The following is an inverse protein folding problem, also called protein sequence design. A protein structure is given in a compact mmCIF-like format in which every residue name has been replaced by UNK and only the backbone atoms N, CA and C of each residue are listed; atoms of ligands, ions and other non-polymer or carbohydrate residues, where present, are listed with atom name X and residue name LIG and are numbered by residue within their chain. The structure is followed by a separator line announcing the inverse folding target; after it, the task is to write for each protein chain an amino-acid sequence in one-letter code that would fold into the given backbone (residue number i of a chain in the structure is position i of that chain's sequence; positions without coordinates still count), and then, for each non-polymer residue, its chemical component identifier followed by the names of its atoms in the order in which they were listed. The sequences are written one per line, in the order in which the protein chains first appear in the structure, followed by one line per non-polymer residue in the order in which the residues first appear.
data_IF_621188268067
#
_entry.id   IF_621188268067
#
_cell.length_a   1.000
_cell.length_b   1.000
_cell.length_c   1.000
_cell.angle_alpha   90.00
_cell.angle_beta   90.00
_cell.angle_gamma   90.00
#
_symmetry.space_group_name_H-M   'P 1'
#
loop_
_entity.id
_entity.type
_entity.pdbx_description
1 polymer ?
#
# COMPACT_ATOMS: atom_id res chain seq x y z
N UNK A 1 -21.50 31.42 -5.54
CA UNK A 1 -21.56 30.54 -7.10
C UNK A 1 -20.38 30.39 -7.97
N UNK A 2 -19.83 31.67 -8.45
CA UNK A 2 -19.14 31.37 -9.39
C UNK A 2 -17.64 31.50 -9.15
N UNK A 3 -17.14 31.45 -7.97
CA UNK A 3 -15.98 31.56 -7.09
C UNK A 3 -15.42 30.51 -6.45
N UNK A 4 -16.76 29.68 -6.02
CA UNK A 4 -16.22 28.21 -5.57
C UNK A 4 -16.53 27.28 -7.11
N UNK A 5 -16.96 28.08 -7.86
CA UNK A 5 -16.73 26.98 -9.15
C UNK A 5 -15.11 26.63 -9.46
N UNK A 6 -14.96 28.17 -9.32
CA UNK A 6 -13.41 28.34 -10.25
C UNK A 6 -12.41 27.51 -9.13
N UNK A 7 -12.98 27.57 -8.06
CA UNK A 7 -11.65 27.13 -6.79
C UNK A 7 -11.70 25.55 -7.18
N UNK A 8 -12.84 25.15 -7.40
CA UNK A 8 -13.15 23.22 -7.51
C UNK A 8 -12.67 23.13 -8.69
N UNK A 9 -12.59 23.80 -9.81
CA UNK A 9 -11.95 23.93 -11.35
C UNK A 9 -10.54 24.16 -11.19
N UNK A 10 -9.98 24.54 -10.50
CA UNK A 10 -8.48 25.26 -10.07
C UNK A 10 -7.80 23.75 -9.39
N UNK A 11 -8.66 22.98 -8.51
CA UNK A 11 -7.79 22.28 -7.76
C UNK A 11 -7.98 20.98 -8.59
N UNK A 12 -8.24 20.72 -9.74
CA UNK A 12 -8.44 19.33 -11.11
C UNK A 12 -7.16 19.33 -11.77
N UNK A 13 -6.53 20.32 -11.32
CA UNK A 13 -5.46 20.51 -12.70
C UNK A 13 -3.57 20.49 -11.64
N UNK A 14 -3.81 19.37 -10.74
CA UNK A 14 -2.19 19.00 -10.38
C UNK A 14 -1.89 18.16 -11.39
N UNK A 15 -0.63 18.30 -11.50
CA UNK A 15 0.01 17.45 -12.68
C UNK A 15 0.08 15.63 -11.76
N UNK A 16 -0.31 14.75 -12.53
CA UNK A 16 0.35 13.34 -12.02
C UNK A 16 1.39 12.90 -11.90
N UNK A 17 1.45 12.91 -10.59
CA UNK A 17 2.88 12.35 -10.26
C UNK A 17 3.59 10.86 -10.86
N UNK A 18 4.36 10.85 -11.21
CA UNK A 18 4.99 9.17 -11.54
C UNK A 18 4.35 8.27 -10.38
N UNK A 19 3.72 7.38 -10.42
CA UNK A 19 3.13 6.70 -9.57
C UNK A 19 4.39 4.95 -9.65
N UNK A 20 5.55 5.32 -8.65
CA UNK A 20 5.98 4.04 -8.39
C UNK A 20 5.14 3.53 -7.65
N UNK A 21 4.29 2.77 -8.00
CA UNK A 21 3.60 1.96 -6.85
C UNK A 21 4.17 0.28 -6.74
N UNK A 22 5.03 0.59 -5.60
CA UNK A 22 5.95 -0.72 -5.22
C UNK A 22 4.58 -1.04 -3.89
N UNK A 23 4.33 -1.90 -4.35
CA UNK A 23 3.72 -2.91 -2.94
C UNK A 23 4.99 -3.64 -2.15
N UNK A 24 4.88 -3.63 -0.83
CA UNK A 24 6.11 -4.05 0.02
C UNK A 24 4.95 -5.08 0.81
N UNK A 25 4.13 -5.22 0.82
CA UNK A 25 2.72 -6.05 1.43
C UNK A 25 1.88 -7.39 0.54
N UNK A 26 2.14 -8.35 1.57
CA UNK A 26 1.12 -9.43 1.43
C UNK A 26 0.04 -9.36 0.96
N UNK A 27 -0.96 -9.84 0.33
CA UNK A 27 -2.60 -9.70 0.40
C UNK A 27 -3.21 -8.57 -0.06
N UNK A 28 -2.27 -7.99 -1.29
CA UNK A 28 -2.54 -6.83 -1.86
C UNK A 28 -4.40 -6.79 -1.91
N UNK A 29 -4.59 -7.63 -2.08
CA UNK A 29 -5.85 -7.67 -2.56
C UNK A 29 -7.13 -7.30 -1.79
N UNK A 30 -6.99 -7.49 -0.20
CA UNK A 30 -7.73 -6.88 0.78
C UNK A 30 -7.82 -5.70 0.61
N UNK A 31 -7.23 -4.69 -0.57
CA UNK A 31 -6.96 -3.20 0.04
C UNK A 31 -7.87 -2.81 -1.58
N UNK A 32 -8.64 -3.77 -2.35
CA UNK A 32 -9.42 -3.44 -3.35
C UNK A 32 -10.68 -3.08 -2.46
N UNK A 33 -10.99 -2.17 -3.01
CA UNK A 33 -12.62 -0.81 -2.45
C UNK A 33 -13.53 -1.77 -3.18
N UNK A 34 -14.71 -2.27 -1.95
CA UNK A 34 -15.76 -2.04 -2.71
C UNK A 34 -16.88 -1.35 -2.97
N UNK A 35 -17.76 -1.45 -3.88
CA UNK A 35 -19.00 -0.32 -3.61
C UNK A 35 -18.84 0.56 -4.71
N UNK A 36 -20.30 0.42 -5.29
CA UNK A 36 -20.20 1.72 -6.36
C UNK A 36 -20.50 3.29 -5.71
N UNK A 37 -20.84 3.16 -4.63
CA UNK A 37 -21.07 4.61 -4.01
C UNK A 37 -19.65 5.21 -3.64
N UNK A 38 -18.64 3.78 -2.87
CA UNK A 38 -17.19 4.67 -2.90
C UNK A 38 -16.82 5.27 -3.77
N UNK A 39 -16.64 4.14 -5.11
CA UNK A 39 -15.81 4.33 -6.83
C UNK A 39 -16.59 5.57 -6.95
N UNK A 40 -17.22 5.97 -6.65
CA UNK A 40 -17.95 7.45 -7.01
C UNK A 40 -17.96 8.58 -6.29
N UNK A 41 -17.21 8.18 -5.13
CA UNK A 41 -16.68 9.33 -4.70
C UNK A 41 -15.14 9.06 -4.09
N UNK A 42 -14.25 8.83 -5.20
CA UNK A 42 -12.71 8.53 -4.82
C UNK A 42 -12.29 7.38 -3.91
N UNK A 43 -13.03 6.74 -3.47
CA UNK A 43 -12.76 5.69 -1.99
C UNK A 43 -13.09 6.36 -0.52
N UNK A 44 -13.59 7.80 -0.88
CA UNK A 44 -13.52 8.05 0.41
C UNK A 44 -15.00 7.74 1.32
N UNK A 45 -14.88 6.87 2.15
CA UNK A 45 -16.04 6.33 2.86
C UNK A 45 -16.15 6.38 4.67
N UNK A 46 -14.82 5.77 4.66
CA UNK A 46 -14.72 5.96 6.41
C UNK A 46 -15.38 6.50 7.42
N UNK A 47 -15.66 8.09 7.18
CA UNK A 47 -16.57 8.81 8.14
C UNK A 47 -18.07 8.69 7.77
N UNK A 48 -18.09 8.23 6.36
CA UNK A 48 -19.89 8.01 5.87
C UNK A 48 -20.13 6.09 5.72
N UNK A 49 -19.59 5.47 6.16
CA UNK A 49 -19.41 4.11 6.50
C UNK A 49 -21.07 4.11 6.77
N UNK A 50 -22.17 3.48 6.40
CA UNK A 50 -23.75 3.85 6.90
C UNK A 50 -24.31 3.01 6.15
N UNK A 51 -23.96 1.53 5.70
CA UNK A 51 -24.36 0.94 4.89
C UNK A 51 -23.99 -1.12 4.95
N UNK A 52 -24.03 -1.59 4.41
CA UNK A 52 -24.06 -3.08 4.25
C UNK A 52 -22.00 -3.05 4.26
N UNK A 53 -21.58 -2.09 3.56
CA UNK A 53 -20.16 -1.91 3.39
C UNK A 53 -19.20 -1.20 4.22
N UNK A 54 -20.28 -0.90 5.12
CA UNK A 54 -19.49 -0.68 6.61
C UNK A 54 -18.77 -1.57 7.13
N UNK A 55 -18.61 -3.40 6.83
CA UNK A 55 -18.01 -3.88 7.68
C UNK A 55 -16.51 -4.09 6.85
N UNK A 56 -16.62 -3.96 5.71
CA UNK A 56 -15.23 -3.05 4.87
C UNK A 56 -14.52 -1.71 5.17
N UNK A 57 -14.98 -1.02 4.83
CA UNK A 57 -14.69 0.63 4.97
C UNK A 57 -14.37 1.31 6.61
N UNK A 58 -15.58 0.78 7.81
CA UNK A 58 -15.11 1.26 8.72
C UNK A 58 -16.26 0.30 9.77
N UNK A 59 -15.88 -0.96 10.39
CA UNK A 59 -17.16 -1.72 10.77
C UNK A 59 -17.58 -0.50 12.49
N UNK A 60 -17.11 0.26 12.80
CA UNK A 60 -17.95 1.05 13.83
C UNK A 60 -19.36 1.99 13.09
N UNK A 61 -19.36 2.52 11.70
CA UNK A 61 -20.42 2.74 11.19
C UNK A 61 -21.51 2.15 11.57
N UNK A 62 -21.57 0.76 11.43
CA UNK A 62 -22.51 -0.06 11.41
C UNK A 62 -23.30 0.07 12.74
N UNK A 63 -23.16 0.54 13.78
CA UNK A 63 -23.38 0.96 15.33
C UNK A 63 -24.89 1.99 15.26
N UNK A 64 -24.51 2.88 14.41
CA UNK A 64 -25.34 3.67 13.79
C UNK A 64 -26.71 3.20 12.39
N UNK A 65 -26.78 2.30 12.41
CA UNK A 65 -27.94 1.32 11.58
C UNK A 65 -28.54 0.68 12.04
N UNK A 66 -29.88 0.86 11.68
CA UNK A 66 -31.19 0.01 11.75
C UNK A 66 -31.54 -1.03 11.38
N UNK A 67 -32.35 -1.79 12.03
CA UNK A 67 -32.54 -2.82 10.93
C UNK A 67 -31.56 -4.05 10.50
N UNK A 68 -32.01 -4.83 9.03
CA UNK A 68 -30.92 -5.92 8.32
C UNK A 68 -30.72 -5.32 7.16
N UNK A 69 -30.03 -5.53 6.43
CA UNK A 69 -28.87 -4.99 5.11
C UNK A 69 -28.31 -6.10 4.47
N UNK A 70 -28.42 -6.19 3.24
CA UNK A 70 -27.57 -7.46 2.37
C UNK A 70 -26.99 -6.37 1.54
N UNK A 71 -25.81 -6.45 0.84
CA UNK A 71 -25.48 -5.50 -0.55
C UNK A 71 -24.39 -6.79 -0.94
N UNK A 72 -24.86 -7.12 -2.17
CA UNK A 72 -23.83 -7.73 -3.28
C UNK A 72 -23.32 -6.68 -4.11
N UNK A 73 -22.58 -7.00 -4.80
CA UNK A 73 -21.44 -6.62 -5.60
C UNK A 73 -20.73 -7.60 -6.67
N UNK A 74 -20.69 -7.28 -8.17
CA UNK A 74 -19.97 -7.96 -8.89
C UNK A 74 -19.61 -6.96 -9.68
N UNK A 75 -18.27 -7.17 -10.44
CA UNK A 75 -17.43 -6.59 -11.02
C UNK A 75 -16.38 -7.15 -12.31
N UNK A 76 -16.60 -7.49 -13.20
CA UNK A 76 -15.35 -7.70 -14.04
C UNK A 76 -14.03 -6.82 -13.50
N UNK A 77 -13.25 -7.64 -13.46
CA UNK A 77 -12.15 -6.85 -13.14
C UNK A 77 -10.84 -6.89 -14.27
N UNK A 78 -10.04 -5.78 -14.65
CA UNK A 78 -9.40 -5.38 -15.53
C UNK A 78 -9.87 -6.20 -17.35
N UNK A 79 -10.78 -6.01 -17.50
CA UNK A 79 -11.77 -6.68 -18.61
C UNK A 79 -11.16 -6.05 -19.88
N UNK A 80 -10.02 -5.14 -19.89
CA UNK A 80 -8.98 -5.10 -21.07
C UNK A 80 -7.78 -6.30 -21.30
N UNK A 81 -7.48 -6.71 -19.73
CA UNK A 81 -6.42 -7.76 -19.76
C UNK A 81 -6.95 -8.88 -20.09
N UNK A 82 -7.83 -9.23 -19.56
CA UNK A 82 -8.41 -11.01 -19.51
C UNK A 82 -10.35 -10.92 -19.49
N UNK A 83 -11.13 -11.61 -19.92
CA UNK A 83 -12.37 -11.75 -20.02
C UNK A 83 -13.18 -12.40 -18.40
N UNK A 84 -11.89 -13.24 -18.27
CA UNK A 84 -12.47 -14.20 -16.69
C UNK A 84 -11.98 -14.24 -15.84
N UNK A 85 -11.68 -12.37 -15.55
CA UNK A 85 -11.31 -11.87 -14.46
C UNK A 85 -12.72 -11.61 -13.54
N UNK A 86 -12.86 -11.15 -12.11
CA UNK A 86 -13.49 -10.83 -11.80
C UNK A 86 -13.73 -10.41 -10.30
N UNK A 87 -14.47 -9.81 -9.63
CA UNK A 87 -14.45 -9.68 -8.05
C UNK A 87 -15.31 -9.57 -7.89
N UNK A 88 -16.28 -9.83 -6.46
CA UNK A 88 -17.27 -10.50 -5.93
C UNK A 88 -17.27 -9.78 -4.94
N UNK A 89 -18.64 -9.36 -4.29
CA UNK A 89 -18.59 -8.54 -2.82
C UNK A 89 -19.85 -9.02 -2.23
N UNK A 90 -20.03 -9.69 -1.22
CA UNK A 90 -20.83 -9.76 -0.35
C UNK A 90 -20.94 -9.31 0.96
N UNK A 91 -21.85 -8.05 1.65
CA UNK A 91 -21.81 -7.93 2.55
C UNK A 91 -23.09 -7.95 2.99
N UNK A 92 -23.53 -7.90 4.47
CA UNK A 92 -24.33 -8.07 5.49
C UNK A 92 -24.29 -7.44 6.93
N UNK A 93 -25.68 -6.72 7.46
CA UNK A 93 -25.44 -6.24 8.59
C UNK A 93 -27.09 -6.65 9.26
N UNK A 94 -26.84 -7.05 10.89
CA UNK A 94 -28.12 -7.02 11.50
C UNK A 94 -28.11 -6.11 12.67
N UNK A 95 -28.84 -5.11 13.14
CA UNK A 95 -28.62 -4.42 14.34
C UNK A 95 -29.98 -5.51 15.47
N UNK A 96 -29.12 -5.87 16.93
CA UNK A 96 -30.00 -6.45 17.57
C UNK A 96 -30.36 -5.24 18.95
N UNK A 97 -31.42 -4.61 19.26
CA UNK A 97 -31.32 -3.76 20.19
C UNK A 97 -30.56 -3.56 21.59
N UNK A 98 -30.44 -4.77 22.16
CA UNK A 98 -29.77 -4.42 23.57
C UNK A 98 -28.05 -5.04 23.12
N UNK A 99 -27.67 -5.59 22.02
CA UNK A 99 -25.98 -6.59 21.75
C UNK A 99 -25.66 -5.60 20.87
N UNK A 100 -26.01 -4.52 19.97
CA UNK A 100 -25.65 -4.07 19.21
C UNK A 100 -25.47 -4.59 17.66
N UNK A 101 -24.74 -4.49 16.78
CA UNK A 101 -25.18 -4.47 15.36
C UNK A 101 -23.74 -5.67 15.13
N UNK A 102 -24.15 -7.02 14.60
CA UNK A 102 -23.47 -8.01 13.77
C UNK A 102 -23.03 -7.51 12.57
N UNK A 103 -22.57 -7.94 11.76
CA UNK A 103 -21.74 -7.74 10.17
C UNK A 103 -21.14 -8.46 9.65
N UNK A 104 -20.40 -8.33 8.57
CA UNK A 104 -19.80 -9.09 8.01
C UNK A 104 -19.54 -9.20 6.76
N UNK A 105 -18.42 -9.37 5.76
CA UNK A 105 -18.71 -9.66 3.98
C UNK A 105 -17.59 -10.69 4.10
N UNK A 106 -18.10 -10.86 2.41
CA UNK A 106 -16.77 -12.00 2.00
C UNK A 106 -16.42 -11.24 0.30
N UNK A 107 -15.48 -11.44 0.22
CA UNK A 107 -14.60 -11.00 -1.31
C UNK A 107 -14.07 -12.31 -2.03
N UNK A 108 -14.54 -12.23 -3.27
CA UNK A 108 -13.70 -13.31 -4.23
C UNK A 108 -13.15 -12.68 -5.29
N UNK A 109 -11.72 -12.98 -5.03
CA UNK A 109 -11.22 -12.38 -6.48
C UNK A 109 -11.21 -13.41 -7.13
N UNK A 110 -11.40 -13.49 -8.73
CA UNK A 110 -10.91 -14.76 -9.42
C UNK A 110 -9.68 -14.08 -10.43
N UNK A 111 -8.83 -14.45 -10.59
CA UNK A 111 -7.85 -14.06 -11.49
C UNK A 111 -7.50 -14.62 -13.00
N UNK A 112 -8.58 -15.38 -13.26
CA UNK A 112 -8.96 -16.30 -14.50
C UNK A 112 -8.16 -17.55 -14.31
N UNK A 113 -7.50 -17.98 -15.84
CA UNK A 113 -7.46 -19.25 -15.98
C UNK A 113 -5.40 -19.00 -16.67
N UNK A 114 -4.87 -19.27 -16.04
CA UNK A 114 -3.49 -19.18 -16.70
C UNK A 114 -2.96 -20.49 -17.22
N UNK A 115 -1.92 -20.36 -17.86
CA UNK A 115 -1.31 -21.42 -19.10
C UNK A 115 0.09 -21.59 -17.77
N UNK A 116 0.56 -22.89 -17.72
CA UNK A 116 1.27 -23.27 -16.65
C UNK A 116 2.27 -23.73 -18.21
N UNK A 117 4.07 -23.02 -18.02
CA UNK A 117 4.83 -23.43 -18.75
C UNK A 117 6.29 -23.90 -18.00
N UNK A 118 6.64 -24.54 -18.39
CA UNK A 118 8.40 -25.24 -17.95
C UNK A 118 9.05 -24.09 -18.41
N UNK A 119 10.15 -24.61 -17.60
CA UNK A 119 11.42 -23.90 -17.80
C UNK A 119 12.63 -23.92 -19.11
N UNK A 120 11.34 -24.62 -20.16
CA UNK A 120 11.98 -24.47 -21.57
C UNK A 120 10.44 -24.22 -22.72
N UNK A 121 9.51 -23.33 -22.20
CA UNK A 121 8.49 -22.70 -22.63
C UNK A 121 7.40 -23.90 -23.17
N UNK A 122 7.69 -25.49 -22.19
CA UNK A 122 6.74 -26.23 -23.12
C UNK A 122 5.50 -26.28 -22.02
N UNK A 123 4.35 -26.16 -22.93
CA UNK A 123 2.87 -26.42 -22.04
C UNK A 123 2.73 -27.25 -21.03
N UNK A 124 2.29 -26.91 -19.78
CA UNK A 124 2.38 -28.04 -18.61
C UNK A 124 0.78 -27.76 -18.21
N UNK A 125 -0.30 -27.53 -18.99
CA UNK A 125 -1.41 -27.05 -18.18
C UNK A 125 -2.05 -26.27 -17.97
N UNK A 126 -3.24 -25.91 -17.61
CA UNK A 126 -3.62 -24.78 -17.09
C UNK A 126 -4.15 -25.21 -15.68
N UNK A 127 -3.98 -23.51 -14.33
CA UNK A 127 -5.01 -23.73 -13.79
C UNK A 127 -5.24 -22.23 -13.19
N UNK A 128 -6.11 -22.45 -12.24
CA UNK A 128 -7.01 -20.84 -11.83
C UNK A 128 -6.52 -20.95 -10.59
N UNK A 129 -6.26 -19.16 -10.83
CA UNK A 129 -5.79 -18.43 -9.32
C UNK A 129 -7.08 -17.59 -8.95
N UNK A 130 -6.83 -17.66 -7.61
CA UNK A 130 -8.34 -16.90 -6.82
C UNK A 130 -7.85 -16.40 -5.13
N UNK A 131 -8.20 -15.66 -5.17
CA UNK A 131 -8.12 -15.08 -3.64
C UNK A 131 -9.73 -14.73 -3.05
N UNK A 132 -9.60 -15.32 -1.69
CA UNK A 132 -10.95 -14.86 -1.31
C UNK A 132 -10.64 -14.19 0.78
N UNK A 133 -11.25 -13.48 0.93
CA UNK A 133 -11.42 -12.91 2.20
C UNK A 133 -12.91 -13.09 3.07
N UNK A 134 -13.27 -13.75 4.38
CA UNK A 134 -14.43 -13.35 4.85
C UNK A 134 -14.27 -12.65 6.38
N UNK A 135 -15.06 -11.78 6.89
CA UNK A 135 -14.91 -11.08 7.68
C UNK A 135 -16.02 -11.10 8.34
N UNK A 136 -16.09 -11.10 9.57
CA UNK A 136 -17.22 -10.68 10.36
C UNK A 136 -16.69 -10.15 11.95
N UNK A 137 -17.94 -8.70 11.60
CA UNK A 137 -17.65 -7.92 12.27
C UNK A 137 -18.59 -7.60 14.14
N UNK A 138 -18.33 -6.71 14.42
CA UNK A 138 -19.29 -6.38 15.74
C UNK A 138 -19.23 -5.18 15.96
N UNK A 139 -20.42 -3.71 16.30
CA UNK A 139 -20.21 -2.84 16.50
C UNK A 139 -21.24 -2.31 17.30
N UNK A 140 -20.63 -1.42 18.26
CA UNK A 140 -21.58 -0.62 19.46
C UNK A 140 -21.45 0.60 19.51
N UNK A 141 -22.66 1.51 20.07
CA UNK A 141 -22.60 2.71 20.41
C UNK A 141 -21.78 3.20 21.39
N UNK A 142 -20.79 4.13 21.95
CA UNK A 142 -20.19 4.23 22.92
C UNK A 142 -20.93 5.48 23.40
N UNK A 143 -21.33 6.01 22.58
CA UNK A 143 -22.67 7.46 23.02
C UNK A 143 -23.65 7.75 21.92
N UNK A 144 -24.74 8.77 22.04
CA UNK A 144 -25.41 8.73 20.98
C UNK A 144 -24.43 9.13 19.71
N UNK A 145 -23.57 10.18 19.97
CA UNK A 145 -22.78 10.55 18.34
C UNK A 145 -21.09 9.63 18.41
N UNK A 146 -21.00 8.66 19.30
CA UNK A 146 -19.80 8.45 18.76
C UNK A 146 -20.24 6.73 18.68
N UNK A 147 -19.19 5.44 17.96
CA UNK A 147 -19.04 4.17 18.02
C UNK A 147 -17.58 3.43 17.86
N UNK A 148 -17.52 2.37 18.19
CA UNK A 148 -16.58 1.47 17.86
C UNK A 148 -16.95 0.28 17.53
N UNK A 149 -16.07 -0.56 16.29
CA UNK A 149 -16.20 -1.31 15.98
C UNK A 149 -14.87 -2.47 15.66
N UNK A 150 -15.05 -3.54 15.56
CA UNK A 150 -14.17 -4.37 15.18
C UNK A 150 -14.46 -5.46 14.47
N UNK A 151 -13.95 -6.20 13.70
CA UNK A 151 -13.85 -7.11 12.39
C UNK A 151 -12.69 -8.63 12.82
N UNK A 152 -13.13 -9.61 12.70
CA UNK A 152 -11.91 -10.61 12.82
C UNK A 152 -12.10 -11.17 11.34
N UNK A 153 -11.05 -11.40 10.83
CA UNK A 153 -11.07 -11.37 8.91
C UNK A 153 -10.09 -12.85 8.86
N UNK A 154 -10.74 -13.50 7.63
CA UNK A 154 -9.33 -14.46 7.23
C UNK A 154 -9.85 -14.49 6.10
N UNK A 155 -8.40 -14.77 5.27
CA UNK A 155 -8.25 -14.88 3.73
C UNK A 155 -7.28 -15.94 3.18
N UNK A 156 -7.55 -16.45 2.48
CA UNK A 156 -6.74 -17.28 1.56
C UNK A 156 -6.62 -17.00 0.22
N UNK A 157 -4.86 -17.50 -0.13
CA UNK A 157 -4.81 -16.98 -1.32
C UNK A 157 -4.43 -18.34 -2.04
N UNK A 158 -5.08 -18.47 -3.61
CA UNK A 158 -4.45 -19.33 -4.54
C UNK A 158 -3.72 -19.35 -5.73
N UNK A 159 -2.87 -19.29 -5.92
CA UNK A 159 -1.91 -18.35 -6.92
C UNK A 159 -1.49 -19.46 -7.58
N UNK A 160 -0.84 -20.71 -7.23
CA UNK A 160 -0.40 -21.87 -7.97
C UNK A 160 -0.49 -23.09 -7.34
N UNK A 161 -0.65 -24.19 -7.91
CA UNK A 161 -1.14 -25.19 -7.35
C UNK A 161 -0.03 -26.36 -7.14
N UNK A 162 1.56 -25.67 -7.98
CA UNK A 162 2.43 -26.50 -8.01
C UNK A 162 3.61 -25.16 -8.57
N UNK A 163 5.09 -25.04 -7.41
CA UNK A 163 5.70 -24.42 -7.99
C UNK A 163 6.85 -24.49 -8.53
N UNK A 164 7.48 -23.95 -10.05
CA UNK A 164 8.30 -23.94 -10.61
C UNK A 164 9.47 -24.07 -10.30
N UNK A 165 10.63 -24.58 -10.70
CA UNK A 165 12.24 -24.60 -10.75
C UNK A 165 12.91 -25.29 -9.10
N UNK A 166 13.86 -24.82 -8.75
CA UNK A 166 13.63 -24.75 -7.16
C UNK A 166 12.79 -25.04 -6.35
N UNK A 167 11.83 -23.71 -6.30
CA UNK A 167 10.69 -23.27 -5.49
C UNK A 167 9.27 -24.50 -5.40
N UNK A 168 9.59 -25.54 -4.84
CA UNK A 168 8.43 -26.75 -4.88
C UNK A 168 7.86 -26.89 -3.80
N UNK A 169 6.63 -26.21 -4.35
CA UNK A 169 5.87 -25.74 -2.76
C UNK A 169 3.98 -25.30 -3.09
N UNK A 170 3.11 -25.25 -2.90
CA UNK A 170 2.03 -24.79 -3.35
C UNK A 170 2.13 -23.16 -2.64
N UNK A 171 1.93 -22.21 -4.14
CA UNK A 171 1.97 -21.12 -3.82
C UNK A 171 0.00 -20.56 -3.04
N UNK A 172 -0.08 -20.93 -1.83
CA UNK A 172 -1.29 -20.77 -1.13
C UNK A 172 -0.92 -20.48 -0.01
N UNK A 173 -1.55 -19.26 0.80
CA UNK A 173 -1.77 -18.49 2.01
C UNK A 173 -3.00 -18.84 2.15
N UNK A 174 -3.38 -18.98 3.88
CA UNK A 174 -4.00 -18.75 5.15
C UNK A 174 -3.96 -18.01 5.92
N UNK A 175 -4.40 -16.66 6.28
CA UNK A 175 -4.20 -15.73 7.35
C UNK A 175 -5.23 -15.56 7.35
N UNK A 176 -4.67 -14.76 9.08
CA UNK A 176 -5.92 -13.97 9.73
C UNK A 176 -5.76 -12.68 10.09
N UNK A 177 -6.59 -11.69 10.14
CA UNK A 177 -6.28 -10.56 10.62
C UNK A 177 -7.56 -9.50 11.27
N UNK A 178 -7.60 -8.79 11.74
CA UNK A 178 -8.65 -7.84 12.61
C UNK A 178 -8.37 -6.74 11.73
N UNK A 179 -9.82 -5.72 11.83
CA UNK A 179 -9.77 -4.42 11.86
C UNK A 179 -10.49 -3.67 13.23
N UNK A 180 -10.13 -2.45 13.36
CA UNK A 180 -10.98 -1.73 14.22
C UNK A 180 -11.11 -0.23 13.34
N UNK A 181 -12.42 0.23 14.16
CA UNK A 181 -12.85 1.41 13.87
C UNK A 181 -13.44 2.15 14.86
N UNK A 182 -13.39 3.78 14.71
CA UNK A 182 -14.21 4.44 15.60
C UNK A 182 -15.12 5.48 14.53
N UNK A 183 -16.15 5.88 15.02
CA UNK A 183 -16.67 6.66 14.46
C UNK A 183 -17.40 7.96 15.48
N UNK A 184 -17.45 9.24 15.14
CA UNK A 184 -17.84 10.28 15.40
C UNK A 184 -18.62 11.39 14.96
N UNK A 185 -19.79 11.18 15.05
CA UNK A 185 -20.89 12.43 14.76
C UNK A 185 -20.84 13.68 15.60
N UNK A 186 -20.59 15.06 14.21
CA UNK A 186 -20.66 15.93 15.24
C UNK A 186 -18.83 16.22 16.22
N UNK A 187 -18.06 16.09 15.34
CA UNK A 187 -16.57 16.47 16.11
C UNK A 187 -16.25 17.87 16.53
N UNK A 188 -15.67 18.66 15.39
CA UNK A 188 -15.58 20.06 16.03
C UNK A 188 -17.26 21.04 16.11
N UNK A 189 -17.87 20.24 14.95
CA UNK A 189 -18.53 21.37 14.67
C UNK A 189 -20.44 19.76 14.22
N UNK A 190 -21.92 20.31 14.61
CA UNK A 190 -22.71 19.45 14.33
C UNK A 190 -22.15 18.92 12.91
N UNK A 191 -21.94 19.61 12.08
CA UNK A 191 -21.99 19.41 10.40
C UNK A 191 -21.05 18.19 10.25
N UNK A 192 -19.77 18.11 11.00
CA UNK A 192 -18.18 17.49 10.54
C UNK A 192 -18.59 16.39 11.53
N UNK A 193 -19.10 15.11 10.68
CA UNK A 193 -18.23 13.42 11.08
C UNK A 193 -17.11 13.16 10.67
N UNK A 194 -16.14 12.65 11.61
CA UNK A 194 -14.86 11.51 11.94
C UNK A 194 -15.15 10.21 11.54
N UNK A 195 -14.18 9.56 10.99
CA UNK A 195 -13.92 8.23 11.11
C UNK A 195 -12.43 8.26 11.41
N UNK A 196 -11.80 6.99 11.83
CA UNK A 196 -11.14 5.99 12.13
C UNK A 196 -10.71 4.59 11.79
N UNK A 197 -9.70 4.23 11.03
CA UNK A 197 -10.10 2.71 10.80
C UNK A 197 -8.42 2.50 11.09
N UNK A 198 -8.37 1.21 11.44
CA UNK A 198 -7.19 0.22 11.25
C UNK A 198 -7.40 -0.87 10.61
N UNK A 199 -7.08 -1.18 9.60
CA UNK A 199 -7.45 -2.38 9.38
C UNK A 199 -6.43 -3.44 8.44
N UNK A 200 -6.39 -4.77 8.30
CA UNK A 200 -5.45 -5.85 7.89
C UNK A 200 -4.43 -5.83 9.31
N UNK A 201 -4.48 -6.01 10.74
CA UNK A 201 -4.02 -5.97 11.34
C UNK A 201 -3.78 -7.59 11.48
N UNK A 202 -1.98 -8.24 11.59
CA UNK A 202 -2.12 -9.73 11.62
C UNK A 202 -0.68 -9.82 11.27
N UNK A 203 -0.16 -11.24 11.47
CA UNK A 203 0.75 -11.84 10.95
C UNK A 203 1.42 -11.21 9.33
N UNK A 204 2.79 -11.68 9.05
CA UNK A 204 3.06 -11.22 7.98
C UNK A 204 2.50 -12.53 7.45
N UNK A 205 2.26 -12.74 6.19
CA UNK A 205 1.71 -13.22 5.12
C UNK A 205 2.60 -14.42 4.22
N UNK A 206 2.72 -15.32 4.26
CA UNK A 206 3.58 -16.69 4.04
C UNK A 206 3.14 -17.62 2.98
N UNK A 207 4.03 -17.78 1.79
CA UNK A 207 3.13 -18.57 0.70
C UNK A 207 4.04 -20.25 1.12
N UNK A 208 5.38 -20.34 0.69
CA UNK A 208 6.20 -21.37 0.84
C UNK A 208 7.18 -20.90 2.25
N UNK A 209 8.18 -20.09 1.87
CA UNK A 209 8.54 -20.17 2.84
C UNK A 209 8.63 -18.54 4.08
N UNK A 210 8.48 -19.21 5.15
CA UNK A 210 8.49 -17.82 6.45
C UNK A 210 9.51 -17.25 6.23
N UNK A 211 10.73 -17.26 5.33
CA UNK A 211 11.61 -16.20 5.77
C UNK A 211 11.24 -15.30 4.65
N UNK A 212 10.83 -15.54 3.98
CA UNK A 212 10.30 -14.62 2.56
C UNK A 212 8.65 -13.81 3.03
N UNK A 213 8.70 -13.98 4.34
CA UNK A 213 6.88 -13.63 4.74
C UNK A 213 6.91 -12.22 4.68
N UNK A 214 5.42 -11.75 4.07
CA UNK A 214 5.34 -10.03 3.64
C UNK A 214 4.39 -9.99 4.84
N UNK A 215 4.54 -8.21 5.33
CA UNK A 215 3.34 -7.79 6.26
C UNK A 215 2.31 -7.73 5.56
N UNK A 216 0.96 -8.20 6.51
CA UNK A 216 -0.20 -8.19 5.86
C UNK A 216 -0.46 -6.14 5.32
N UNK A 217 -1.39 -5.94 4.35
CA UNK A 217 -1.02 -4.40 3.90
C UNK A 217 -1.93 -3.90 5.30
N UNK A 218 -1.61 -3.74 6.53
CA UNK A 218 -2.25 -3.18 7.79
C UNK A 218 -1.92 -1.69 7.07
N UNK A 219 -3.49 -1.19 6.99
CA UNK A 219 -3.35 0.41 6.73
C UNK A 219 -4.27 1.28 7.65
N UNK A 220 -3.59 2.29 7.92
CA UNK A 220 -4.58 3.06 8.59
C UNK A 220 -4.96 4.38 8.04
N UNK A 221 -6.15 4.70 8.36
CA UNK A 221 -7.03 5.82 7.53
C UNK A 221 -7.90 6.73 8.57
N UNK A 222 -7.45 7.68 8.43
CA UNK A 222 -8.39 8.81 9.06
C UNK A 222 -9.48 9.76 8.14
N UNK A 223 -10.60 9.46 8.00
CA UNK A 223 -11.65 9.82 7.29
C UNK A 223 -12.35 11.54 8.18
N UNK A 224 -12.99 12.52 7.19
CA UNK A 224 -13.81 13.60 7.68
C UNK A 224 -15.00 14.12 6.55
N UNK A 225 -16.25 13.93 7.47
CA UNK A 225 -17.71 14.03 6.21
C UNK A 225 -18.09 15.48 6.87
N UNK A 226 -18.15 16.42 5.51
CA UNK A 226 -18.80 17.86 6.21
C UNK A 226 -19.93 17.90 5.52
N UNK A 227 -20.87 17.88 5.98
CA UNK A 227 -22.74 18.18 5.34
C UNK A 227 -22.77 19.63 5.26
N UNK A 228 -22.63 20.11 3.89
CA UNK A 228 -22.55 21.38 3.69
C UNK A 228 -24.19 21.46 3.71
N UNK A 229 -25.00 21.18 3.27
CA UNK A 229 -26.38 21.25 3.87
C UNK A 229 -27.31 19.88 3.86
N UNK A 230 -28.08 20.33 4.85
CA UNK A 230 -29.24 18.95 4.27
C UNK A 230 -30.36 19.79 5.12
N UNK A 231 -31.68 19.14 3.94
CA UNK A 231 -33.00 19.57 4.80
C UNK A 231 -33.53 18.20 4.64
N UNK A 232 -35.32 18.18 4.51
CA UNK A 232 -35.63 17.05 4.66
C UNK A 232 -36.11 15.97 3.07
N UNK A 233 -35.65 16.64 2.17
CA UNK A 233 -35.45 16.27 0.65
C UNK A 233 -34.07 16.51 0.21
N UNK A 234 -33.04 17.09 0.50
CA UNK A 234 -31.89 17.23 -0.26
C UNK A 234 -30.97 17.29 0.59
N UNK A 235 -29.42 16.81 0.63
CA UNK A 235 -28.05 16.63 1.33
C UNK A 235 -27.23 17.29 0.27
N UNK A 236 -26.38 17.31 0.69
CA UNK A 236 -24.77 18.13 0.10
C UNK A 236 -23.93 17.57 1.23
N UNK A 237 -22.75 16.46 1.04
CA UNK A 237 -21.95 15.89 1.79
C UNK A 237 -20.50 15.99 1.18
N UNK A 238 -19.39 16.89 1.74
CA UNK A 238 -17.84 16.65 1.03
C UNK A 238 -17.12 15.71 2.08
N UNK A 239 -16.62 14.82 1.40
CA UNK A 239 -16.04 13.57 2.09
C UNK A 239 -14.46 13.69 1.70
N UNK A 240 -13.62 13.56 3.07
CA UNK A 240 -12.04 13.39 2.51
C UNK A 240 -11.43 12.18 3.44
N UNK A 241 -10.79 11.45 2.75
CA UNK A 241 -10.00 10.51 3.55
C UNK A 241 -8.88 10.30 3.87
N UNK A 242 -7.57 10.20 4.13
CA UNK A 242 -6.16 10.18 3.86
C UNK A 242 -5.72 8.99 4.54
N UNK A 243 -5.16 7.43 3.98
CA UNK A 243 -4.65 6.43 4.18
C UNK A 243 -3.22 6.29 4.50
N UNK A 244 -2.52 5.94 5.28
CA UNK A 244 -1.01 5.45 5.08
C UNK A 244 -1.17 3.82 5.39
N UNK A 245 -0.21 3.35 4.69
CA UNK A 245 -0.02 2.22 4.73
C UNK A 245 1.40 2.15 6.03
N UNK A 246 1.10 0.87 6.60
CA UNK A 246 1.81 0.69 8.48
C UNK A 246 2.66 -0.24 7.70
N UNK A 247 3.20 0.06 6.95
CA UNK A 247 4.22 -1.30 6.28
C UNK A 247 5.96 -0.77 6.08
N UNK A 248 6.86 -1.01 6.80
CA UNK A 248 8.06 -0.53 6.57
C UNK A 248 8.96 -1.78 5.92
N UNK A 249 10.07 -1.21 5.25
CA UNK A 249 11.00 -2.16 4.04
C UNK A 249 11.92 -1.14 3.94
N UNK A 250 13.43 -2.38 3.90
CA UNK A 250 14.48 -1.91 3.65
C UNK A 250 15.06 -2.74 2.72
N UNK A 251 16.22 -2.15 1.94
CA UNK A 251 16.99 -2.60 1.23
C UNK A 251 18.04 -3.38 1.87
N UNK A 252 18.95 -3.83 0.86
CA UNK A 252 20.06 -4.82 1.31
C UNK A 252 21.02 -3.10 1.20
N UNK A 253 21.90 -3.07 2.26
CA UNK A 253 22.43 -2.11 2.29
C UNK A 253 23.93 -1.94 3.07
N UNK A 254 24.68 -1.59 2.67
CA UNK A 254 26.23 -1.28 3.58
C UNK A 254 26.08 0.22 4.21
N UNK A 255 25.39 0.38 5.59
CA UNK A 255 25.27 1.23 6.30
C UNK A 255 26.56 1.58 6.85
N UNK A 256 27.62 1.42 7.03
CA UNK A 256 29.34 1.44 8.17
C UNK A 256 29.92 1.61 7.18
N UNK A 257 29.93 1.28 5.06
CA UNK A 257 31.16 2.03 4.11
C UNK A 257 31.96 0.65 3.94
N UNK A 258 31.62 -0.13 4.81
CA UNK A 258 32.78 -1.36 5.10
C UNK A 258 33.26 -2.29 3.30
N UNK A 259 32.11 -2.10 2.59
CA UNK A 259 32.40 -2.46 1.41
C UNK A 259 31.53 -4.09 1.50
N UNK A 260 30.52 -4.33 2.35
CA UNK A 260 30.07 -5.67 2.45
C UNK A 260 28.66 -5.41 2.91
N UNK A 261 27.48 -6.52 2.71
CA UNK A 261 26.49 -6.71 3.03
C UNK A 261 26.53 -7.73 4.56
N UNK A 262 25.69 -7.16 5.51
CA UNK A 262 25.81 -7.89 6.90
C UNK A 262 26.74 -7.20 7.47
N UNK A 263 27.12 -8.61 8.66
CA UNK A 263 27.93 -8.37 10.26
C UNK A 263 29.00 -9.62 10.09
N UNK A 264 30.07 -9.51 11.26
CA UNK A 264 31.15 -10.75 11.28
C UNK A 264 30.04 -11.48 12.52
N UNK A 265 30.40 -12.81 12.63
CA UNK A 265 29.86 -13.43 13.73
C UNK A 265 30.75 -13.76 14.88
N UNK A 266 30.54 -14.36 15.75
CA UNK A 266 31.70 -14.17 17.08
C UNK A 266 32.65 -14.77 16.98
N UNK A 267 33.36 -15.17 15.84
CA UNK A 267 34.65 -15.52 15.20
C UNK A 267 35.07 -14.80 13.97
N UNK A 268 34.48 -13.72 13.88
CA UNK A 268 35.27 -13.05 13.29
C UNK A 268 34.68 -13.01 11.84
N UNK A 269 33.88 -14.35 11.45
CA UNK A 269 33.78 -14.50 10.26
C UNK A 269 32.15 -14.01 9.35
N UNK A 270 32.36 -13.13 8.35
CA UNK A 270 31.71 -12.53 7.67
C UNK A 270 30.28 -13.69 7.55
N UNK A 271 29.33 -13.13 7.98
CA UNK A 271 27.70 -13.81 7.63
C UNK A 271 26.68 -13.11 7.34
N UNK A 272 25.93 -13.07 6.35
CA UNK A 272 25.11 -12.42 5.80
C UNK A 272 24.28 -13.24 6.85
N UNK A 273 23.89 -14.21 7.43
CA UNK A 273 22.64 -14.56 8.64
C UNK A 273 22.62 -14.31 9.44
N UNK A 274 24.32 -13.17 10.08
CA UNK A 274 24.37 -12.81 11.42
C UNK A 274 23.22 -11.05 11.45
N UNK A 275 22.37 -11.09 10.43
CA UNK A 275 21.83 -9.47 10.32
C UNK A 275 22.65 -8.80 11.01
N UNK A 276 23.48 -8.69 11.75
CA UNK A 276 24.06 -7.85 12.55
C UNK A 276 25.45 -7.35 12.07
N UNK A 277 25.00 -6.06 11.95
CA UNK A 277 25.92 -5.15 12.89
C UNK A 277 27.34 -5.07 12.44
N UNK A 278 27.38 -4.38 11.59
CA UNK A 278 28.38 -3.04 11.26
C UNK A 278 28.26 -2.92 12.69
N UNK A 279 28.89 -1.49 12.34
CA UNK A 279 29.35 -0.68 14.44
C UNK A 279 27.93 0.37 14.30
N UNK A 280 27.44 0.42 13.39
CA UNK A 280 26.20 1.34 13.79
C UNK A 280 24.91 0.92 14.45
N UNK A 281 24.87 -0.93 14.60
CA UNK A 281 23.71 -1.16 14.80
C UNK A 281 22.38 -1.15 14.49
N UNK A 282 22.31 -1.10 12.92
CA UNK A 282 21.62 -1.29 11.78
C UNK A 282 21.54 -2.76 10.98
N UNK A 283 20.60 -3.10 10.70
CA UNK A 283 20.74 -4.46 9.66
C UNK A 283 20.70 -3.84 8.44
N UNK A 284 21.37 -4.93 7.56
CA UNK A 284 22.13 -4.47 6.82
C UNK A 284 21.56 -5.54 5.27
N UNK A 285 21.07 -6.79 5.64
CA UNK A 285 20.39 -6.84 4.74
C UNK A 285 18.87 -6.82 4.71
N UNK A 286 18.40 -7.08 3.61
CA UNK A 286 16.58 -6.65 3.21
C UNK A 286 15.88 -7.30 4.53
N UNK A 287 14.92 -6.60 4.92
CA UNK A 287 14.05 -6.49 5.75
C UNK A 287 12.75 -5.91 5.87
N UNK A 288 11.64 -6.33 6.58
CA UNK A 288 10.52 -5.56 6.69
C UNK A 288 10.25 -5.85 8.35
N UNK A 289 10.15 -4.74 8.87
CA UNK A 289 9.70 -4.24 10.16
C UNK A 289 8.58 -5.15 10.78
N UNK A 290 8.47 -5.96 11.32
CA UNK A 290 7.29 -6.15 12.38
C UNK A 290 6.03 -5.28 12.80
N UNK A 291 4.70 -5.73 12.76
CA UNK A 291 3.68 -4.71 12.59
C UNK A 291 3.77 -3.86 13.96
N UNK A 292 4.23 -4.42 15.50
CA UNK A 292 4.70 -3.28 16.18
C UNK A 292 5.28 -2.34 16.46
N UNK A 293 6.70 -2.58 14.96
CA UNK A 293 7.50 -1.47 15.01
C UNK A 293 6.72 -0.59 13.78
N UNK A 294 6.38 -1.39 12.65
CA UNK A 294 5.82 -0.65 11.85
C UNK A 294 4.72 0.31 11.50
N UNK A 295 4.19 0.66 12.48
CA UNK A 295 3.12 1.18 12.97
C UNK A 295 3.79 2.62 13.39
N UNK A 296 5.02 2.96 13.87
CA UNK A 296 5.74 4.08 14.40
C UNK A 296 6.92 4.20 13.04
N UNK A 297 7.28 3.24 12.37
CA UNK A 297 8.60 3.81 11.63
C UNK A 297 7.95 3.18 10.40
N UNK A 298 6.87 3.41 10.28
CA UNK A 298 6.19 3.65 8.48
C UNK A 298 6.01 5.39 8.14
N UNK A 299 6.38 6.21 9.10
CA UNK A 299 6.21 7.43 8.96
C UNK A 299 7.71 8.39 8.31
N UNK A 300 8.66 7.11 9.09
CA UNK A 300 9.74 8.06 8.62
C UNK A 300 11.23 7.03 8.07
N UNK A 301 10.85 6.04 7.53
CA UNK A 301 11.10 4.70 6.86
C UNK A 301 12.17 5.61 5.67
N UNK A 302 11.75 6.01 4.65
CA UNK A 302 12.35 6.40 3.94
C UNK A 302 13.05 7.80 4.09
N UNK A 303 12.28 8.65 5.05
CA UNK A 303 13.05 9.91 5.41
C UNK A 303 14.46 9.79 6.08
N UNK A 304 14.37 9.16 7.39
CA UNK A 304 15.16 9.05 8.64
C UNK A 304 15.75 7.82 9.00
N UNK A 305 15.19 6.38 8.64
CA UNK A 305 15.72 5.59 9.05
C UNK A 305 16.28 4.38 7.64
N UNK A 306 16.32 5.02 6.39
CA UNK A 306 17.01 4.78 5.58
C UNK A 306 16.40 4.06 4.86
N UNK A 307 15.15 3.52 4.65
CA UNK A 307 14.53 2.93 3.53
C UNK A 307 14.90 2.82 1.96
N UNK A 308 15.12 4.01 1.83
CA UNK A 308 15.17 4.55 0.21
C UNK A 308 16.64 5.35 0.32
N UNK A 309 17.67 5.12 1.49
CA UNK A 309 19.06 5.36 0.80
C UNK A 309 19.50 3.87 0.45
N UNK A 310 20.28 4.22 -0.77
CA UNK A 310 21.14 3.56 -1.79
C UNK A 310 22.24 3.28 -1.52
N UNK A 311 22.89 2.78 -0.57
CA UNK A 311 24.43 2.81 -0.56
C UNK A 311 25.39 1.29 -0.57
N UNK A 312 24.47 1.02 -1.66
CA UNK A 312 25.56 -0.37 -1.95
C UNK A 312 26.51 -0.25 -2.29
N UNK A 313 27.91 -0.91 -1.88
CA UNK A 313 29.13 -0.09 -2.37
C UNK A 313 29.34 -1.06 -3.62
N UNK A 314 28.47 -1.73 -3.94
CA UNK A 314 28.80 -2.88 -5.15
C UNK A 314 28.46 -2.61 -6.62
N UNK A 315 27.64 -1.44 -6.57
CA UNK A 315 27.51 -0.55 -7.63
C UNK A 315 26.28 -1.27 -8.44
N UNK A 316 25.49 -2.23 -7.47
CA UNK A 316 24.29 -2.44 -8.25
C UNK A 316 23.19 -1.96 -8.41
N UNK A 317 23.08 -0.78 -6.87
CA UNK A 317 21.82 -0.26 -6.75
C UNK A 317 22.37 1.33 -6.05
N UNK A 318 23.55 1.24 -5.99
CA UNK A 318 24.38 2.67 -5.64
C UNK A 318 24.27 3.57 -6.62
N UNK A 319 24.71 4.75 -6.72
CA UNK A 319 25.12 5.70 -7.89
C UNK A 319 24.64 5.11 -9.20
N UNK A 320 23.65 5.37 -9.37
CA UNK A 320 22.64 5.03 -10.58
C UNK A 320 23.16 5.96 -12.02
N UNK A 321 24.88 5.13 -12.60
CA UNK A 321 25.56 6.12 -13.53
C UNK A 321 24.88 5.65 -14.93
N UNK A 322 24.68 6.62 -15.76
CA UNK A 322 24.16 6.33 -17.28
C UNK A 322 25.50 7.13 -17.69
N UNK A 323 25.43 6.32 -19.05
CA UNK A 323 26.86 6.59 -20.03
C UNK A 323 27.88 7.23 -19.13
N UNK A 324 28.75 7.85 -19.89
CA UNK A 324 29.88 8.67 -19.63
C UNK A 324 30.52 7.73 -19.94
N UNK A 325 32.17 8.28 -18.91
CA UNK A 325 33.15 7.60 -18.65
C UNK A 325 33.67 6.62 -17.36
N UNK A 326 33.98 5.26 -17.85
CA UNK A 326 34.19 4.41 -16.76
C UNK A 326 35.91 4.17 -16.60
N UNK A 327 36.31 3.78 -15.67
CA UNK A 327 37.80 3.66 -15.58
C UNK A 327 37.80 2.35 -15.45
N UNK A 328 38.81 1.72 -16.87
CA UNK A 328 39.03 0.41 -17.10
C UNK A 328 40.26 -0.13 -16.90
N UNK A 329 40.70 0.63 -15.45
CA UNK A 329 41.88 -0.07 -14.77
C UNK A 329 43.15 0.69 -14.61
N UNK A 330 43.92 0.64 -14.21
CA UNK A 330 45.25 1.20 -13.94
C UNK A 330 46.22 0.39 -14.65
N UNK A 331 46.39 1.02 -16.32
CA UNK A 331 46.76 0.61 -17.48
C UNK A 331 48.55 0.71 -17.23
N UNK A 332 48.62 2.07 -16.66
CA UNK A 332 50.23 2.26 -16.54
C UNK A 332 50.61 2.28 -15.11
N UNK A 333 50.14 1.61 -14.40
CA UNK A 333 50.38 1.38 -12.50
C UNK A 333 51.00 2.24 -12.17
N UNK A 334 50.27 3.70 -11.74
CA UNK A 334 50.60 4.75 -11.38
C UNK A 334 49.56 4.74 -10.52
N UNK A 335 48.46 3.95 -10.16
CA UNK A 335 47.43 4.13 -9.18
C UNK A 335 46.62 5.44 -9.53
N UNK A 336 46.63 5.98 -10.53
CA UNK A 336 46.05 7.18 -10.40
C UNK A 336 44.84 6.89 -11.77
N UNK A 337 44.11 7.33 -11.53
CA UNK A 337 42.97 7.35 -12.98
C UNK A 337 43.18 8.50 -13.61
N UNK A 338 43.85 8.03 -15.15
CA UNK A 338 43.95 8.78 -16.11
C UNK A 338 43.13 8.90 -17.03
N UNK A 339 43.25 9.73 -17.79
CA UNK A 339 41.51 10.22 -19.28
C UNK A 339 42.27 9.13 -20.63
N UNK A 340 43.54 8.52 -20.24
CA UNK A 340 43.64 7.43 -21.63
C UNK A 340 42.79 6.45 -20.78
N UNK A 341 42.43 5.82 -19.51
CA UNK A 341 42.30 4.48 -19.04
C UNK A 341 40.51 4.57 -19.14
N UNK A 342 39.95 5.66 -19.37
CA UNK A 342 38.46 5.76 -19.18
C UNK A 342 37.97 5.25 -20.39
N UNK A 343 37.42 4.70 -20.53
CA UNK A 343 36.27 4.13 -21.48
C UNK A 343 34.85 4.87 -21.81
N UNK A 344 34.41 4.92 -22.63
CA UNK A 344 33.08 5.28 -22.90
C UNK A 344 32.10 4.13 -22.09
N UNK A 345 31.07 4.12 -21.81
CA UNK A 345 29.97 3.31 -22.21
C UNK A 345 28.77 3.91 -22.20
N UNK A 346 27.69 3.08 -22.09
CA UNK A 346 26.06 3.47 -22.64
C UNK A 346 25.54 2.55 -21.87
N UNK A 347 25.87 2.06 -20.69
CA UNK A 347 25.41 0.90 -19.68
C UNK A 347 24.40 1.90 -18.97
N UNK A 348 23.44 1.71 -18.39
CA UNK A 348 22.37 2.04 -17.73
C UNK A 348 22.07 1.62 -16.47
N UNK A 349 22.63 1.72 -15.26
CA UNK A 349 21.81 0.88 -14.29
C UNK A 349 20.67 1.46 -13.50
N UNK A 350 20.03 2.04 -14.17
CA UNK A 350 18.60 2.09 -13.53
C UNK A 350 18.43 3.62 -13.09
N UNK A 351 17.40 4.03 -12.48
CA UNK A 351 16.97 5.48 -12.24
C UNK A 351 16.27 5.95 -10.98
N UNK A 352 17.05 6.79 -9.91
CA UNK A 352 16.23 7.33 -8.75
C UNK A 352 16.18 8.27 -8.96
N UNK A 353 15.01 9.41 -8.23
CA UNK A 353 14.64 10.56 -8.55
C UNK A 353 15.24 11.09 -6.76
N UNK A 354 14.75 12.84 -7.38
CA UNK A 354 15.24 13.28 -5.94
C UNK A 354 17.08 13.78 -5.37
N UNK A 355 16.99 13.05 -6.14
CA UNK A 355 19.08 12.91 -5.88
C UNK A 355 19.21 14.78 -6.19
N UNK A 356 20.29 15.29 -5.39
CA UNK A 356 20.51 16.56 -5.54
C UNK A 356 21.81 16.36 -6.51
N UNK A 357 22.68 15.32 -7.10
CA UNK A 357 23.45 14.77 -7.83
C UNK A 357 23.03 14.55 -9.24
N UNK A 358 21.89 14.12 -9.18
CA UNK A 358 21.47 13.32 -10.35
C UNK A 358 21.01 14.34 -11.82
N UNK A 359 21.33 13.70 -12.48
CA UNK A 359 21.94 14.29 -14.03
C UNK A 359 23.11 15.33 -13.92
N UNK A 360 23.80 15.49 -12.62
CA UNK A 360 25.13 15.87 -13.28
C UNK A 360 26.00 14.39 -13.88
N UNK A 361 27.05 15.61 -14.09
CA UNK A 361 28.31 14.69 -14.42
C UNK A 361 29.53 14.71 -12.94
N UNK A 362 29.88 13.36 -12.92
CA UNK A 362 30.81 13.56 -12.10
C UNK A 362 32.64 14.03 -12.40
N UNK A 363 33.51 13.82 -11.80
CA UNK A 363 34.81 14.47 -12.42
C UNK A 363 35.25 13.41 -13.33
N UNK A 364 34.60 12.64 -13.37
CA UNK A 364 35.40 10.92 -14.41
C UNK A 364 33.99 11.43 -15.94
N UNK A 365 33.00 12.02 -16.00
CA UNK A 365 32.61 12.53 -17.09
C UNK A 365 31.09 11.89 -16.90
N UNK A 366 31.12 10.41 -16.12
CA UNK A 366 29.89 9.46 -15.83
C UNK A 366 28.54 10.21 -15.37
N UNK A 367 27.29 10.38 -15.91
CA UNK A 367 26.18 10.95 -15.48
C UNK A 367 25.57 10.40 -14.49
N UNK A 368 25.28 10.61 -13.17
CA UNK A 368 25.05 10.20 -12.07
C UNK A 368 22.86 10.43 -12.20
N UNK A 369 23.03 9.15 -12.01
CA UNK A 369 21.00 9.53 -12.35
C UNK A 369 20.61 8.67 -10.79
N UNK A 370 20.76 8.73 -10.20
CA UNK A 370 20.49 8.35 -8.79
C UNK A 370 21.41 8.67 -7.41
N UNK A 371 21.47 8.26 -6.79
CA UNK A 371 22.18 8.87 -5.36
C UNK A 371 21.61 7.71 -4.23
N UNK A 372 22.85 7.87 -3.53
CA UNK A 372 22.67 7.06 -1.85
C UNK A 372 21.93 8.09 -1.31
N UNK A 373 21.23 9.11 -1.08
CA UNK A 373 20.73 9.91 -0.18
C UNK A 373 19.96 10.57 -0.88
N UNK A 374 18.53 10.62 -1.14
CA UNK A 374 17.86 11.21 -1.97
C UNK A 374 16.22 11.12 -0.44
N UNK A 375 16.40 10.81 0.36
CA UNK A 375 15.46 10.71 0.93
C UNK A 375 14.95 12.01 2.15
N UNK A 376 13.95 12.16 1.46
CA UNK A 376 13.44 13.59 1.65
C UNK A 376 11.87 13.36 2.93
N UNK A 377 11.56 14.29 3.68
CA UNK A 377 10.25 14.59 4.00
C UNK A 377 9.13 14.39 3.05
N UNK A 378 9.28 14.92 1.75
CA UNK A 378 8.22 14.68 0.39
C UNK A 378 7.51 13.21 0.06
N UNK A 379 8.94 12.30 0.11
CA UNK A 379 8.79 11.05 -0.33
C UNK A 379 7.63 10.09 0.78
N UNK A 380 7.74 10.56 2.21
CA UNK A 380 6.61 10.39 3.28
C UNK A 380 5.39 10.50 3.09
N UNK A 381 5.17 11.87 2.78
CA UNK A 381 4.16 12.18 2.38
C UNK A 381 3.53 11.98 0.88
N UNK A 382 4.22 11.55 -0.39
CA UNK A 382 4.03 11.00 -1.38
C UNK A 382 3.37 9.63 -1.08
N UNK A 383 4.07 8.43 0.05
CA UNK A 383 3.21 7.98 0.74
C UNK A 383 1.83 8.22 1.21
N UNK A 384 0.92 9.05 1.19
CA UNK A 384 0.22 9.63 1.77
C UNK A 384 -0.96 8.70 1.05
N UNK A 385 -2.73 8.23 0.45
CA UNK A 385 -3.30 8.42 -0.22
C UNK A 385 -4.06 9.23 0.04
N UNK A 386 -4.78 10.02 -0.68
CA UNK A 386 -5.70 11.21 -0.48
C UNK A 386 -6.84 10.87 -1.46
N UNK A 387 -7.78 10.93 -0.72
CA UNK A 387 -9.00 10.68 -1.00
C UNK A 387 -10.19 11.55 -0.97
N UNK A 388 -10.86 12.20 -1.83
CA UNK A 388 -11.70 13.66 -2.18
C UNK A 388 -13.04 13.07 -2.84
N UNK A 389 -14.27 13.06 -2.36
CA UNK A 389 -15.32 13.06 -2.68
C UNK A 389 -16.34 13.81 -2.00
N UNK A 390 -17.04 13.73 -3.45
CA UNK A 390 -18.76 15.08 -2.60
C UNK A 390 -19.75 13.51 -3.16
N UNK A 391 -20.89 14.12 -2.42
CA UNK A 391 -22.26 13.24 -2.58
C UNK A 391 -23.00 14.29 -2.42
N UNK A 392 -24.13 14.43 -3.61
CA UNK A 392 -25.66 15.16 -3.75
C UNK A 392 -26.61 14.30 -3.28
N UNK A 393 -27.65 14.61 -2.57
CA UNK A 393 -28.71 13.56 -2.89
C UNK A 393 -29.81 14.58 -3.04
N UNK A 394 -30.94 14.33 -4.29
CA UNK A 394 -32.03 14.80 -4.63
C UNK A 394 -32.94 14.00 -4.24
N UNK A 395 -33.83 14.97 -3.43
CA UNK A 395 -35.25 14.01 -3.11
C UNK A 395 -35.56 13.18 -2.49
N UNK A 396 -34.03 12.36 -1.55
CA UNK A 396 -33.98 11.17 -1.25
C UNK A 396 -33.86 10.03 -1.82
N UNK A 397 -33.92 10.21 -3.08
CA UNK A 397 -33.99 9.03 -4.41
C UNK A 397 -32.90 9.18 -5.22
N UNK A 398 -32.33 9.92 -5.32
CA UNK A 398 -31.32 10.12 -6.52
C UNK A 398 -30.53 10.40 -6.17
N UNK A 399 -29.02 10.23 -6.44
CA UNK A 399 -27.50 10.47 -5.54
C UNK A 399 -26.54 11.03 -7.10
N UNK A 400 -26.19 11.94 -6.80
CA UNK A 400 -24.75 12.56 -7.91
C UNK A 400 -23.45 12.69 -6.66
N UNK A 401 -22.64 11.57 -7.39
CA UNK A 401 -21.37 11.39 -6.83
C UNK A 401 -20.08 11.47 -7.69
N UNK A 402 -19.26 12.40 -6.96
CA UNK A 402 -18.15 12.44 -8.10
C UNK A 402 -16.91 12.30 -6.74
N UNK A 403 -15.53 11.87 -7.27
CA UNK A 403 -14.57 11.61 -6.48
C UNK A 403 -13.26 12.11 -7.18
N UNK A 404 -12.37 12.03 -6.68
CA UNK A 404 -10.53 12.33 -6.80
C UNK A 404 -9.84 11.19 -5.82
N UNK A 405 -8.99 10.11 -6.61
CA UNK A 405 -8.10 9.41 -5.23
C UNK A 405 -6.83 10.09 -6.13
N UNK A 406 -6.06 9.56 -4.97
CA UNK A 406 -4.73 10.58 -5.36
C UNK A 406 -3.84 9.40 -4.78
N UNK A 407 -2.93 9.07 -5.45
CA UNK A 407 -1.06 7.46 -4.76
C UNK A 407 -0.40 8.33 -4.98
#
# INVERSE_FOLDING_TARGET
MKRIFSIVAALLFFSSPSINAQSDAGAIFLLISPGARAGGMGEAQVAVANDAYASYWNPAGLAFQEGSELAVMHVNWLPSLADDMYYEFLGFRKQFPTLGTLGGHLIYLNLGEQVRMDEYAQYQGTFTSYMMAGAMSYSTQLSPSSSFGMSAKLSYQHLVELGTGSEKGKGTSMDFGFDLGYMKKGWLTPQLDMGVTMTNIGPKVSFIDPDQADPQPTNLTFGLAYKAFENDQNSFTLVYDVDKLLVSSYPDMDWDGDGSIGGYDKNGNESIKNNDYNKNGKMEIAHKDPLYKAIFTSWVDDWLLGGDIDRSPAGEDSDRIIGGWEWAGDANGNGSRDADEMINTSVEYGASFGDKNWGKYNEWGQKEVGSADDRSLQDELDKLVHNIGMEFWYSSYFALRSGYYFD
#
